data_IF_491183008275
#
_entry.id   IF_491183008275
#
_cell.length_a   1.000
_cell.length_b   1.000
_cell.length_c   1.000
_cell.angle_alpha   90.00
_cell.angle_beta   90.00
_cell.angle_gamma   90.00
#
_symmetry.space_group_name_H-M   'P 1'
#
loop_
_entity.id
_entity.type
_entity.pdbx_description
1 polymer ?
#
# COMPACT_ATOMS: atom_id res chain seq x y z
N UNK A 1 2.85 22.83 -14.49
CA UNK A 1 2.82 21.65 -14.08
C UNK A 1 3.13 20.80 -13.25
N UNK A 2 2.17 20.71 -11.69
CA UNK A 2 2.72 20.38 -10.85
C UNK A 2 3.19 18.50 -10.71
N UNK A 3 4.26 18.59 -10.09
CA UNK A 3 5.01 17.17 -11.07
C UNK A 3 4.35 16.41 -9.97
N UNK A 4 3.36 15.05 -10.50
CA UNK A 4 2.62 14.26 -9.93
C UNK A 4 3.54 13.27 -8.79
N UNK A 5 3.30 13.22 -7.24
CA UNK A 5 4.20 12.83 -6.99
C UNK A 5 4.00 11.00 -6.73
N UNK A 6 5.01 10.17 -6.69
CA UNK A 6 4.93 8.82 -7.05
C UNK A 6 5.02 8.24 -5.85
N UNK A 7 4.44 6.73 -5.86
CA UNK A 7 4.46 5.59 -4.39
C UNK A 7 5.32 5.30 -4.55
N UNK A 8 6.12 4.59 -3.46
CA UNK A 8 7.16 3.39 -3.42
C UNK A 8 6.38 2.52 -3.19
N UNK A 9 6.87 1.11 -3.80
CA UNK A 9 6.19 0.09 -3.22
C UNK A 9 7.63 -0.86 -2.25
N UNK A 10 7.72 -1.10 -0.98
CA UNK A 10 9.03 -2.02 -0.81
C UNK A 10 8.40 -3.24 -0.23
N UNK A 11 9.08 -4.16 -0.40
CA UNK A 11 8.53 -5.46 -0.09
C UNK A 11 9.84 -6.23 0.55
N UNK A 12 9.74 -7.11 1.49
CA UNK A 12 11.22 -7.73 2.62
C UNK A 12 11.74 -8.91 1.76
N UNK A 13 10.72 -9.25 0.70
CA UNK A 13 11.39 -10.54 -0.02
C UNK A 13 10.42 -10.37 -1.17
N UNK A 14 11.09 -11.15 -2.29
CA UNK A 14 10.96 -11.06 -3.61
C UNK A 14 9.86 -12.17 -3.16
N UNK A 15 9.17 -13.15 -2.80
CA UNK A 15 8.12 -14.01 -2.02
C UNK A 15 6.85 -13.38 -1.98
N UNK A 16 7.14 -11.78 -1.91
CA UNK A 16 5.81 -11.12 -1.61
C UNK A 16 5.25 -10.76 -2.74
N UNK A 17 6.10 -11.07 -3.74
CA UNK A 17 5.56 -10.41 -5.12
C UNK A 17 4.17 -10.46 -5.22
N UNK A 18 3.54 -11.91 -5.38
CA UNK A 18 2.21 -12.06 -5.99
C UNK A 18 0.90 -11.40 -5.30
N UNK A 19 1.47 -11.25 -3.85
CA UNK A 19 0.61 -9.95 -2.99
C UNK A 19 0.73 -8.51 -3.52
N UNK A 20 2.08 -7.85 -3.45
CA UNK A 20 2.62 -6.70 -4.53
C UNK A 20 2.18 -6.45 -5.19
N UNK A 21 1.75 -7.11 -6.48
CA UNK A 21 1.91 -7.03 -7.68
C UNK A 21 0.24 -6.69 -7.65
N UNK A 22 -0.94 -6.74 -7.06
CA UNK A 22 -1.84 -6.03 -6.75
C UNK A 22 -2.09 -4.78 -6.54
N UNK A 23 -1.01 -4.82 -5.54
CA UNK A 23 -0.79 -2.92 -5.36
C UNK A 23 -0.24 -2.22 -6.51
N UNK A 24 0.63 -2.92 -7.26
CA UNK A 24 1.10 -2.03 -8.69
C UNK A 24 0.11 -1.89 -9.62
N UNK A 25 -0.13 -3.02 -9.92
CA UNK A 25 -1.83 -3.14 -11.02
C UNK A 25 -2.96 -2.01 -10.47
N UNK A 26 -2.86 -1.55 -9.26
CA UNK A 26 -3.92 -0.82 -8.79
C UNK A 26 -3.53 1.03 -9.03
N UNK A 27 -2.24 0.90 -9.04
CA UNK A 27 -1.53 2.59 -9.10
C UNK A 27 -1.43 2.67 -10.66
N UNK A 28 -1.13 1.64 -11.40
CA UNK A 28 -1.53 1.80 -12.54
C UNK A 28 -2.58 2.24 -13.02
N UNK A 29 -4.62 1.53 -12.66
CA UNK A 29 -5.40 1.67 -13.45
C UNK A 29 -5.51 3.12 -12.53
N UNK A 30 -5.18 3.88 -11.66
CA UNK A 30 -5.53 5.19 -11.17
C UNK A 30 -3.95 6.41 -11.96
N UNK A 31 -3.38 5.59 -12.78
CA UNK A 31 -2.46 6.66 -13.18
C UNK A 31 -1.04 6.87 -12.37
N UNK A 32 -1.15 6.39 -11.41
CA UNK A 32 -0.40 7.01 -10.59
C UNK A 32 1.40 6.16 -10.61
N UNK A 33 2.52 6.91 -10.98
CA UNK A 33 3.73 6.38 -11.12
C UNK A 33 4.09 5.64 -9.37
N UNK A 34 4.73 4.47 -10.41
CA UNK A 34 5.64 3.93 -8.85
C UNK A 34 6.27 3.42 -9.04
N UNK A 35 7.86 3.07 -7.89
CA UNK A 35 8.84 2.44 -8.11
C UNK A 35 8.62 1.21 -6.81
N UNK A 36 9.27 -0.13 -7.12
CA UNK A 36 9.20 -1.20 -6.33
C UNK A 36 10.72 -1.89 -6.15
N UNK A 37 10.83 -2.04 -5.03
CA UNK A 37 11.81 -2.82 -4.09
C UNK A 37 12.03 -3.54 -3.80
N UNK A 38 12.57 -4.46 -3.15
CA UNK A 38 13.09 -5.17 -2.49
C UNK A 38 14.08 -4.83 -1.54
N UNK A 39 13.55 -4.41 -0.28
CA UNK A 39 14.48 -4.41 0.67
C UNK A 39 13.68 -4.56 1.75
N UNK A 40 14.80 -5.23 3.07
CA UNK A 40 14.57 -5.93 4.62
C UNK A 40 15.27 -5.44 5.21
N UNK A 41 14.31 -4.63 6.82
CA UNK A 41 14.37 -4.34 7.63
C UNK A 41 15.71 -5.02 8.68
N UNK A 42 15.96 -6.22 8.62
CA UNK A 42 16.93 -7.19 9.00
C UNK A 42 18.24 -6.90 8.10
N UNK A 43 18.03 -7.62 6.94
CA UNK A 43 19.20 -7.91 5.74
C UNK A 43 19.66 -6.67 5.27
N UNK A 44 18.95 -5.69 5.21
CA UNK A 44 19.37 -4.91 4.55
C UNK A 44 18.93 -3.35 5.15
N UNK A 45 19.55 -3.07 6.51
CA UNK A 45 18.81 -2.10 7.42
C UNK A 45 19.40 -0.90 6.90
N UNK A 46 20.40 -0.70 6.16
CA UNK A 46 21.41 0.58 5.87
C UNK A 46 20.77 1.04 4.60
N UNK A 47 20.28 0.16 3.45
CA UNK A 47 19.35 0.44 2.27
C UNK A 47 18.11 0.91 2.75
N UNK A 48 17.59 0.43 3.57
CA UNK A 48 16.13 1.28 4.19
C UNK A 48 16.07 2.26 4.37
N UNK A 49 16.92 2.73 5.51
CA UNK A 49 17.03 3.72 5.77
C UNK A 49 17.69 5.18 5.29
N UNK A 50 18.59 4.70 4.14
CA UNK A 50 18.91 5.21 2.95
C UNK A 50 17.54 5.99 2.14
N UNK A 51 17.42 4.84 1.19
CA UNK A 51 15.87 4.90 0.53
C UNK A 51 14.46 6.20 1.60
N UNK A 52 14.40 5.56 2.72
CA UNK A 52 13.49 6.23 3.57
C UNK A 52 13.70 7.84 3.56
N UNK A 53 15.16 8.08 4.23
CA UNK A 53 15.42 9.40 4.26
C UNK A 53 15.79 10.43 2.94
N UNK A 54 15.70 9.57 1.87
CA UNK A 54 15.58 10.36 0.79
C UNK A 54 14.45 10.28 0.08
N UNK A 55 13.42 9.71 0.18
CA UNK A 55 12.01 9.45 -0.50
C UNK A 55 11.50 10.72 -0.89
N UNK A 56 11.54 11.55 0.07
CA UNK A 56 10.54 13.51 -0.37
C UNK A 56 11.64 13.59 -0.94
N UNK A 57 12.63 13.55 -1.70
CA UNK A 57 14.02 13.99 -2.51
C UNK A 57 13.87 14.05 -3.83
N UNK A 58 13.61 12.19 -3.44
CA UNK A 58 13.17 11.77 -4.65
C UNK A 58 11.23 11.60 -5.25
N UNK A 59 10.74 12.42 -5.11
CA UNK A 59 9.70 12.58 -5.53
C UNK A 59 8.83 11.87 -5.31
N UNK A 60 8.59 11.23 -4.11
CA UNK A 60 7.85 9.83 -3.26
C UNK A 60 6.79 11.10 -2.64
N UNK A 61 6.07 10.59 -2.52
CA UNK A 61 4.58 10.89 -1.81
C UNK A 61 3.72 10.56 -0.38
N UNK A 62 4.17 9.06 -0.43
CA UNK A 62 3.72 7.92 0.11
C UNK A 62 4.32 6.55 -0.41
N UNK A 63 4.85 5.64 0.75
CA UNK A 63 6.12 4.40 0.97
C UNK A 63 4.68 3.24 1.25
N UNK A 64 4.49 2.45 0.42
CA UNK A 64 3.82 1.30 0.85
C UNK A 64 4.51 0.40 1.12
N UNK A 65 4.77 -0.33 2.40
CA UNK A 65 5.93 -1.43 2.95
C UNK A 65 5.03 -2.86 3.38
N UNK A 66 5.38 -3.98 2.26
CA UNK A 66 4.77 -5.15 2.60
C UNK A 66 5.87 -5.76 3.70
N UNK A 67 5.23 -6.37 4.42
CA UNK A 67 6.25 -7.35 5.18
C UNK A 67 5.63 -8.62 5.67
N UNK A 68 5.96 -10.19 6.15
CA UNK A 68 5.40 -10.99 6.81
C UNK A 68 6.17 -11.48 7.37
N UNK A 69 5.87 -12.27 8.53
CA UNK A 69 6.01 -12.81 9.73
C UNK A 69 6.37 -11.94 10.80
N UNK A 70 7.52 -11.25 11.21
CA UNK A 70 8.42 -10.73 12.36
C UNK A 70 8.29 -9.11 11.00
N UNK A 71 7.23 -8.50 10.94
CA UNK A 71 6.88 -8.10 9.87
C UNK A 71 7.40 -6.07 10.17
N UNK A 72 8.75 -5.71 10.34
CA UNK A 72 8.87 -4.61 11.31
C UNK A 72 9.78 -3.85 10.17
N UNK A 73 8.94 -3.78 8.47
CA UNK A 73 9.61 -3.19 7.57
C UNK A 73 8.98 -2.07 7.57
N UNK A 74 7.78 -1.81 7.88
CA UNK A 74 7.06 -0.79 7.98
C UNK A 74 7.21 0.65 8.83
N UNK A 75 7.62 -0.08 9.98
CA UNK A 75 7.75 0.97 11.56
C UNK A 75 9.35 1.05 11.21
N UNK A 76 10.60 0.28 11.02
CA UNK A 76 11.84 0.69 10.37
C UNK A 76 11.33 1.87 9.49
N UNK A 77 11.10 2.04 8.53
CA UNK A 77 10.57 3.05 7.13
C UNK A 77 10.04 4.26 7.92
N UNK A 78 9.47 4.12 8.46
CA UNK A 78 8.23 5.21 9.39
C UNK A 78 9.50 5.99 10.26
N UNK A 79 10.42 5.26 10.87
CA UNK A 79 11.33 6.25 11.67
C UNK A 79 12.18 7.14 10.58
N UNK A 80 12.33 7.11 9.74
CA UNK A 80 13.49 7.44 9.03
C UNK A 80 12.67 8.43 7.75
N UNK A 81 11.41 8.79 7.76
CA UNK A 81 10.84 9.83 7.01
C UNK A 81 9.41 10.03 7.71
N UNK A 82 9.12 11.44 7.55
CA UNK A 82 7.98 11.99 7.68
C UNK A 82 7.05 11.95 6.64
N UNK A 83 7.05 11.03 5.70
CA UNK A 83 6.38 10.73 4.21
C UNK A 83 5.32 9.55 5.03
N UNK A 84 4.02 9.97 4.82
CA UNK A 84 2.74 8.94 4.72
C UNK A 84 3.87 7.22 4.65
N UNK A 85 3.26 6.36 5.37
CA UNK A 85 4.15 4.85 5.54
C UNK A 85 2.63 4.16 5.48
N UNK A 86 2.00 3.45 4.60
CA UNK A 86 1.15 2.23 4.77
C UNK A 86 1.81 0.86 5.12
N UNK A 87 1.19 0.11 5.85
CA UNK A 87 1.72 -1.30 6.45
C UNK A 87 0.90 -2.30 5.60
N UNK A 88 1.41 -3.20 4.98
CA UNK A 88 0.76 -4.31 4.54
C UNK A 88 1.74 -5.39 4.68
N UNK A 89 0.50 -6.18 5.84
CA UNK A 89 0.91 -7.47 6.54
C UNK A 89 1.09 -8.06 5.85
N UNK A 90 1.94 -9.15 5.31
CA UNK A 90 1.44 -10.62 4.48
C UNK A 90 1.75 -11.58 5.16
N UNK A 91 0.34 -12.79 4.52
CA UNK A 91 0.39 -13.81 5.75
C UNK A 91 1.70 -14.94 4.90
N UNK A 92 1.69 -15.79 6.15
CA UNK A 92 2.78 -16.50 6.16
C UNK A 92 2.04 -17.92 7.29
N UNK A 93 2.91 -18.78 6.49
CA UNK A 93 2.42 -20.07 7.27
C UNK A 93 2.20 -20.31 8.92
N UNK A 94 2.59 -19.37 9.33
CA UNK A 94 2.52 -19.40 10.71
C UNK A 94 1.58 -18.49 11.33
N UNK A 95 0.44 -18.59 12.01
CA UNK A 95 -0.88 -17.63 12.84
C UNK A 95 -1.39 -17.02 12.04
N UNK A 96 -1.75 -17.56 10.50
CA UNK A 96 -2.36 -16.65 9.27
C UNK A 96 -2.31 -15.19 8.62
N UNK A 97 -1.10 -14.91 8.88
CA UNK A 97 -0.33 -13.90 8.96
C UNK A 97 -1.03 -12.47 10.62
N UNK A 98 -1.54 -13.13 11.30
CA UNK A 98 -1.66 -12.22 12.74
C UNK A 98 -0.52 -11.81 13.35
N UNK A 99 0.60 -12.27 13.34
CA UNK A 99 1.91 -11.86 13.33
C UNK A 99 2.08 -10.79 13.09
N UNK A 100 2.34 -10.96 11.40
CA UNK A 100 2.90 -9.93 10.65
C UNK A 100 1.86 -8.33 11.18
N UNK A 101 0.53 -8.78 11.04
CA UNK A 101 -0.33 -7.64 11.39
C UNK A 101 -0.28 -6.96 12.62
N UNK A 102 -0.07 -7.75 13.64
CA UNK A 102 0.86 -7.14 14.95
C UNK A 102 2.02 -6.36 14.83
N UNK A 103 2.64 -7.27 14.40
CA UNK A 103 3.93 -6.44 14.04
C UNK A 103 4.02 -5.26 13.34
N UNK A 104 3.09 -4.62 12.84
CA UNK A 104 2.96 -3.83 11.74
C UNK A 104 1.82 -2.55 12.05
N UNK A 105 0.97 -3.12 12.87
CA UNK A 105 0.11 -2.34 13.30
C UNK A 105 0.13 -1.64 14.67
N UNK A 106 1.18 -2.50 15.51
CA UNK A 106 1.33 -1.47 16.95
C UNK A 106 2.67 -0.98 17.07
N UNK A 107 2.46 0.34 16.62
CA UNK A 107 3.20 1.00 16.70
C UNK A 107 3.53 2.23 17.69
N UNK A 108 4.74 2.65 17.73
CA UNK A 108 5.01 3.67 19.01
C UNK A 108 4.49 5.00 18.95
N UNK A 109 4.14 5.86 20.15
CA UNK A 109 3.18 6.97 19.73
C UNK A 109 4.57 8.15 18.84
N UNK A 110 4.50 8.82 18.05
CA UNK A 110 4.72 10.04 17.24
C UNK A 110 5.30 8.93 16.06
N UNK A 111 5.37 7.68 15.60
CA UNK A 111 5.86 7.10 14.58
C UNK A 111 4.71 6.34 14.11
N UNK A 112 3.67 6.44 13.29
CA UNK A 112 2.80 6.02 13.30
C UNK A 112 2.86 4.79 11.47
N UNK A 113 1.93 4.07 11.32
CA UNK A 113 1.77 3.76 10.31
C UNK A 113 0.44 2.98 9.98
N UNK A 114 -0.05 3.39 8.67
CA UNK A 114 -1.61 3.32 8.25
C UNK A 114 -1.29 1.87 7.92
N UNK A 115 -2.01 1.11 8.37
CA UNK A 115 -2.13 -0.16 8.37
C UNK A 115 -3.41 -0.78 7.62
N UNK A 116 -2.91 -1.68 6.60
CA UNK A 116 -4.23 -2.04 5.97
C UNK A 116 -4.56 -3.81 6.42
N UNK A 117 -5.48 -4.10 5.84
CA UNK A 117 -5.75 -5.68 6.16
C UNK A 117 -4.58 -6.54 5.66
N UNK A 118 -4.80 -7.84 6.19
CA UNK A 118 -3.25 -8.83 5.88
C UNK A 118 -3.45 -9.02 4.21
N UNK A 119 -2.58 -8.91 3.37
CA UNK A 119 -2.54 -9.03 2.18
C UNK A 119 -3.20 -8.37 1.10
N UNK A 120 -3.84 -7.09 1.87
CA UNK A 120 -4.87 -6.03 1.34
C UNK A 120 -3.40 -5.09 0.78
N UNK A 121 -2.85 -5.18 -0.38
CA UNK A 121 -2.20 -4.59 -1.25
C UNK A 121 -2.59 -3.82 -2.08
N UNK A 122 -3.61 -4.15 -2.48
CA UNK A 122 -4.74 -3.22 -3.53
C UNK A 122 -5.42 -1.78 -2.92
N UNK A 123 -5.87 -2.19 -1.47
CA UNK A 123 -6.37 -1.48 -0.68
C UNK A 123 -5.19 0.11 -0.25
N UNK A 124 -3.84 -0.69 0.14
CA UNK A 124 -2.86 0.01 0.14
C UNK A 124 -2.31 1.23 -0.83
N UNK A 125 -2.54 0.50 -1.81
CA UNK A 125 -2.97 1.27 -3.07
C UNK A 125 -3.92 2.99 -3.12
N UNK A 126 -5.01 2.20 -3.03
CA UNK A 126 -6.25 2.92 -2.83
C UNK A 126 -5.81 4.06 -1.68
N UNK A 127 -5.40 3.58 -0.55
CA UNK A 127 -5.17 4.35 0.56
C UNK A 127 -4.07 5.30 0.12
N UNK A 128 -3.07 5.53 -0.84
CA UNK A 128 -1.62 6.28 -0.95
C UNK A 128 -2.54 7.13 -2.42
N UNK A 129 -3.40 6.18 -3.06
CA UNK A 129 -4.15 7.52 -3.90
C UNK A 129 -5.28 8.63 -3.35
N UNK A 130 -5.47 7.78 -2.06
CA UNK A 130 -6.63 8.48 -1.61
C UNK A 130 -5.56 9.81 -0.84
N UNK A 131 -4.12 9.74 -0.36
CA UNK A 131 -3.14 10.70 -0.10
C UNK A 131 -3.36 11.32 -0.66
N UNK A 132 -2.66 11.16 -1.59
CA UNK A 132 -2.02 12.03 -2.89
C UNK A 132 -3.16 13.01 -3.44
N UNK A 133 -4.70 12.36 -3.53
CA UNK A 133 -5.80 13.42 -3.94
C UNK A 133 -6.03 13.99 -3.45
N UNK A 134 -5.32 14.37 -1.78
CA UNK A 134 -5.97 15.99 -1.12
C UNK A 134 -5.33 16.83 -1.97
N UNK A 135 -4.12 16.61 -3.01
CA UNK A 135 -3.81 17.65 -3.28
C UNK A 135 -3.76 18.01 -4.92
N UNK A 136 -4.20 17.00 -5.46
CA UNK A 136 -4.35 16.40 -6.93
C UNK A 136 -5.82 16.07 -7.48
N UNK A 137 -6.37 17.04 -7.91
CA UNK A 137 -7.27 16.56 -8.27
C UNK A 137 -7.80 15.66 -9.46
N UNK A 138 -7.00 15.60 -10.47
CA UNK A 138 -7.12 14.21 -11.44
C UNK A 138 -6.92 13.09 -10.42
N UNK A 139 -6.41 12.46 -9.59
CA UNK A 139 -5.77 11.73 -8.63
C UNK A 139 -8.20 11.40 -7.84
N UNK A 140 -8.38 12.59 -7.45
CA UNK A 140 -9.46 12.35 -6.72
C UNK A 140 -10.80 12.17 -7.58
N UNK A 141 -10.74 12.42 -9.30
CA UNK A 141 -11.79 11.87 -10.12
C UNK A 141 -11.51 10.77 -10.29
N UNK A 142 -10.33 9.99 -10.80
CA UNK A 142 -10.17 9.04 -10.87
C UNK A 142 -10.05 7.74 -10.05
N UNK A 143 -10.80 8.37 -8.51
CA UNK A 143 -10.98 7.36 -7.19
C UNK A 143 -11.81 7.35 -7.39
N UNK A 144 -13.35 8.26 -7.74
CA UNK A 144 -14.66 8.80 -8.04
C UNK A 144 -14.92 7.67 -9.20
N UNK A 145 -14.16 7.78 -9.65
CA UNK A 145 -14.81 6.83 -11.06
C UNK A 145 -14.81 5.64 -10.69
N UNK A 146 -13.30 5.16 -10.24
CA UNK A 146 -13.46 3.66 -9.74
C UNK A 146 -14.71 3.38 -8.94
N UNK A 147 -14.84 4.27 -7.86
CA UNK A 147 -16.32 3.88 -7.23
C UNK A 147 -17.67 3.86 -7.85
N UNK A 148 -18.11 4.50 -8.90
CA UNK A 148 -18.60 4.66 -9.61
C UNK A 148 -18.73 3.12 -10.13
N UNK A 149 -17.55 2.39 -10.79
CA UNK A 149 -17.79 1.30 -11.60
C UNK A 149 -17.94 0.64 -10.20
N UNK A 150 -17.62 0.22 -9.48
CA UNK A 150 -17.91 -0.59 -8.06
C UNK A 150 -19.38 -0.90 -7.91
N UNK A 151 -19.88 0.25 -8.02
CA UNK A 151 -21.47 0.43 -7.55
C UNK A 151 -22.31 -0.12 -8.74
N UNK A 152 -21.88 0.48 -9.77
CA UNK A 152 -22.73 -0.20 -11.40
C UNK A 152 -22.05 -1.72 -11.12
N UNK A 153 -21.28 -2.27 -10.63
CA UNK A 153 -20.80 -3.99 -10.62
C UNK A 153 -21.45 -4.34 -9.77
N UNK A 154 -22.16 -4.31 -8.69
CA UNK A 154 -22.71 -4.31 -7.74
C UNK A 154 -24.21 -4.36 -7.93
N UNK A 155 -24.76 -3.29 -8.68
CA UNK A 155 -26.13 -3.41 -8.77
C UNK A 155 -26.17 -3.94 -10.04
N UNK A 156 -25.55 -4.30 -11.01
CA UNK A 156 -25.90 -5.44 -12.09
C UNK A 156 -26.21 -7.01 -11.27
N UNK A 157 -24.89 -6.67 -10.75
CA UNK A 157 -24.75 -8.37 -9.85
C UNK A 157 -26.10 -8.82 -8.61
N UNK A 158 -26.52 -8.14 -8.52
CA UNK A 158 -27.80 -7.52 -7.65
C UNK A 158 -28.98 -8.06 -8.49
N UNK A 159 -29.13 -7.10 -9.56
CA UNK A 159 -30.44 -7.45 -10.38
C UNK A 159 -30.19 -8.95 -11.00
N UNK A 160 -29.11 -9.55 -11.50
CA UNK A 160 -28.92 -10.92 -11.98
C UNK A 160 -29.06 -11.88 -11.14
N UNK A 161 -28.85 -11.48 -10.14
CA UNK A 161 -29.82 -12.62 -8.74
C UNK A 161 -30.98 -13.09 -8.73
N UNK A 162 -31.51 -11.73 -9.16
CA UNK A 162 -33.46 -12.08 -9.07
C UNK A 162 -33.85 -13.25 -10.27
N UNK A 163 -33.24 -12.98 -10.76
CA UNK A 163 -33.59 -14.54 -12.49
C UNK A 163 -32.75 -16.06 -12.07
N UNK A 164 -31.99 -15.89 -10.91
CA UNK A 164 -31.52 -16.98 -10.35
C UNK A 164 -32.28 -17.87 -9.20
N UNK A 165 -33.36 -16.88 -8.87
CA UNK A 165 -33.64 -17.56 -7.14
C UNK A 165 -35.22 -17.97 -7.35
N UNK A 166 -35.77 -17.82 -8.98
CA UNK A 166 -36.82 -18.26 -8.89
C UNK A 166 -36.99 -19.64 -8.85
#
# INVERSE_FOLDING_TARGET
LKNMKKVAILMGSDSDLPVVSAAAKQLEKLGIEYEAHVLSAHRTPFEVAEFSSNARANNFGVIIACAGKAAHLAGAIAAQTTLPVIGVPIKSSTLDGLDALLSTVQMPQGIPVATVAIDGAANAAILAAQILSVEDEIIAQRLLEMRNEMLKSVLKKDADLGGKIQ
#
